data_IF_842222368350
#
_entry.id   IF_842222368350
#
_cell.length_a   1.000
_cell.length_b   1.000
_cell.length_c   1.000
_cell.angle_alpha   90.00
_cell.angle_beta   90.00
_cell.angle_gamma   90.00
#
_symmetry.space_group_name_H-M   'P 1'
#
loop_
_entity.id
_entity.type
_entity.pdbx_description
1 polymer ?
#
# COMPACT_ATOMS: atom_id res chain seq x y z
N UNK A 1 11.61 -28.16 14.99
CA UNK A 1 11.09 -28.56 14.05
C UNK A 1 10.82 -27.84 12.35
N UNK A 2 12.50 -27.44 12.04
CA UNK A 2 12.59 -26.23 11.07
C UNK A 2 11.57 -26.72 10.02
N UNK A 3 10.22 -26.20 9.86
CA UNK A 3 9.69 -25.67 8.57
C UNK A 3 9.69 -24.52 7.91
N UNK A 4 10.65 -24.72 6.81
CA UNK A 4 10.46 -23.55 5.27
C UNK A 4 10.10 -22.60 6.03
N UNK A 5 10.84 -21.73 5.29
CA UNK A 5 10.52 -20.06 4.60
C UNK A 5 10.15 -20.54 3.59
N UNK A 6 8.66 -20.31 3.34
CA UNK A 6 8.13 -20.22 1.72
C UNK A 6 8.54 -18.34 1.79
N UNK A 7 9.79 -17.81 1.61
CA UNK A 7 9.99 -16.60 0.98
C UNK A 7 8.89 -16.45 -0.61
N UNK A 8 7.95 -16.29 0.07
CA UNK A 8 6.32 -15.51 -0.53
C UNK A 8 7.10 -14.43 -0.68
N UNK A 9 7.27 -13.83 -2.34
CA UNK A 9 7.10 -12.38 -2.62
C UNK A 9 6.30 -11.66 -1.85
N UNK A 10 5.03 -12.20 -0.98
CA UNK A 10 3.82 -11.40 -0.46
C UNK A 10 5.02 -10.68 0.76
N UNK A 11 4.28 -9.25 0.93
CA UNK A 11 4.53 -8.50 2.09
C UNK A 11 4.38 -8.83 3.16
N UNK A 12 5.42 -8.96 4.32
CA UNK A 12 4.73 -9.42 5.77
C UNK A 12 3.36 -9.01 6.39
N UNK A 13 2.63 -9.76 6.65
CA UNK A 13 1.42 -9.56 7.29
C UNK A 13 1.46 -8.12 8.07
N UNK A 14 2.23 -8.07 9.06
CA UNK A 14 3.26 -7.32 10.54
C UNK A 14 2.72 -5.71 9.63
N UNK A 15 3.31 -6.08 8.58
CA UNK A 15 3.33 -4.23 7.82
C UNK A 15 2.72 -3.94 7.01
N UNK A 16 1.91 -4.64 6.42
CA UNK A 16 0.59 -3.94 5.45
C UNK A 16 -0.14 -3.22 6.11
N UNK A 17 -1.17 -3.18 7.08
CA UNK A 17 -1.66 -1.95 7.87
C UNK A 17 -0.72 -0.96 7.78
N UNK A 18 0.59 -0.88 8.64
CA UNK A 18 1.35 0.04 8.84
C UNK A 18 1.78 0.90 7.10
N UNK A 19 1.95 0.01 6.22
CA UNK A 19 2.37 0.91 4.82
C UNK A 19 0.85 1.67 4.03
N UNK A 20 -0.04 0.44 4.23
CA UNK A 20 -1.40 1.17 3.71
C UNK A 20 -1.91 2.85 4.23
N UNK A 21 -1.92 2.85 5.99
CA UNK A 21 -2.09 3.71 6.92
C UNK A 21 -1.03 5.35 6.53
N UNK A 22 0.27 4.87 5.97
CA UNK A 22 1.05 5.46 5.55
C UNK A 22 0.77 6.55 4.36
N UNK A 23 0.83 5.32 3.28
CA UNK A 23 -0.17 6.07 1.79
C UNK A 23 -1.21 6.94 1.74
N UNK A 24 -1.74 6.32 3.12
CA UNK A 24 -3.00 7.24 3.31
C UNK A 24 -2.89 8.76 3.42
N UNK A 25 -2.05 8.71 4.61
CA UNK A 25 -1.59 9.80 5.73
C UNK A 25 -0.97 10.63 4.21
N UNK A 26 -0.30 10.12 3.09
CA UNK A 26 0.76 11.04 2.01
C UNK A 26 -0.37 11.51 1.17
N UNK A 27 -1.77 10.75 0.92
CA UNK A 27 -2.33 11.06 -0.09
C UNK A 27 -2.74 11.91 0.54
N UNK A 28 -3.86 12.27 1.27
CA UNK A 28 -4.35 13.42 2.69
C UNK A 28 -3.58 14.30 2.34
N UNK A 29 -2.26 14.69 2.75
CA UNK A 29 -1.53 15.83 2.63
C UNK A 29 -1.17 16.01 1.55
N UNK A 30 -1.07 15.43 0.14
CA UNK A 30 -1.15 15.82 -1.09
C UNK A 30 -2.46 16.25 -1.36
N UNK A 31 -3.88 15.88 -1.04
CA UNK A 31 -5.10 16.32 -1.22
C UNK A 31 -4.96 18.04 -0.19
N UNK A 32 -4.81 17.96 0.87
CA UNK A 32 -4.51 19.31 2.02
C UNK A 32 -3.75 20.37 0.76
N UNK A 33 -2.44 19.94 0.23
CA UNK A 33 -1.79 20.66 0.01
C UNK A 33 -2.34 21.51 -1.32
N UNK A 34 -2.94 20.64 -2.50
CA UNK A 34 -4.23 20.98 -3.32
C UNK A 34 -4.68 22.17 -2.66
N UNK A 35 -5.79 21.90 -1.84
CA UNK A 35 -6.66 22.69 -1.35
C UNK A 35 -5.86 24.20 -1.02
N UNK A 36 -5.14 24.21 -0.43
CA UNK A 36 -4.80 25.53 0.44
C UNK A 36 -4.12 26.44 -0.51
N UNK A 37 -3.42 25.59 -1.62
CA UNK A 37 -2.64 26.23 -2.59
C UNK A 37 -2.68 26.01 -4.51
N UNK A 38 -4.46 25.90 -4.58
CA UNK A 38 -4.83 25.81 -5.82
C UNK A 38 -4.66 26.79 -6.51
N UNK A 39 -4.47 28.45 -6.42
CA UNK A 39 -4.26 29.38 -7.08
C UNK A 39 -2.77 29.74 -7.61
N UNK A 40 -1.66 28.95 -6.65
CA UNK A 40 -0.40 28.81 -6.81
C UNK A 40 0.26 27.38 -7.60
N UNK A 41 -0.79 26.66 -7.99
CA UNK A 41 0.24 25.28 -8.13
C UNK A 41 0.06 25.28 -9.53
N UNK A 42 1.93 25.49 -9.92
CA UNK A 42 2.61 25.72 -11.25
C UNK A 42 1.97 23.95 -11.75
N UNK A 43 2.63 23.85 -13.11
CA UNK A 43 2.67 22.77 -14.04
C UNK A 43 3.85 21.20 -13.52
N UNK A 44 4.68 21.58 -12.13
CA UNK A 44 5.74 21.08 -11.98
C UNK A 44 4.81 20.20 -10.84
N UNK A 45 4.29 21.21 -10.07
CA UNK A 45 3.32 20.75 -8.80
C UNK A 45 2.22 19.40 -8.97
N UNK A 46 1.99 19.82 -10.31
CA UNK A 46 1.07 18.54 -11.11
C UNK A 46 1.39 17.38 -11.06
N UNK A 47 2.61 17.35 -12.08
CA UNK A 47 3.11 16.24 -12.46
C UNK A 47 3.70 15.12 -11.09
N UNK A 48 4.43 16.21 -9.89
CA UNK A 48 4.94 15.64 -8.69
C UNK A 48 3.54 14.56 -7.95
N UNK A 49 2.59 15.61 -8.10
CA UNK A 49 1.16 15.16 -7.23
C UNK A 49 1.00 13.79 -7.86
N UNK A 50 1.07 13.98 -9.24
CA UNK A 50 0.79 12.82 -10.18
C UNK A 50 1.26 11.43 -10.21
N UNK A 51 2.41 11.71 -10.03
CA UNK A 51 3.57 10.47 -9.95
C UNK A 51 3.25 10.09 -8.19
N UNK A 52 3.31 10.56 -6.87
CA UNK A 52 2.76 10.33 -6.07
C UNK A 52 1.92 9.19 -6.25
N UNK A 53 0.40 9.99 -6.54
CA UNK A 53 -0.39 9.40 -6.50
C UNK A 53 -0.27 7.60 -7.34
N UNK A 54 0.24 7.79 -8.15
CA UNK A 54 0.90 6.73 -8.96
C UNK A 54 1.20 5.76 -8.38
N UNK A 55 2.60 5.82 -7.57
CA UNK A 55 2.99 5.14 -6.96
C UNK A 55 2.60 4.66 -5.58
N UNK A 56 1.56 5.33 -4.86
CA UNK A 56 0.62 4.81 -3.88
C UNK A 56 -0.53 4.10 -4.50
N UNK A 57 -1.20 4.36 -5.45
CA UNK A 57 -1.72 3.26 -6.03
C UNK A 57 -1.24 1.67 -6.35
N UNK A 58 0.17 1.86 -6.85
CA UNK A 58 0.90 0.46 -7.27
C UNK A 58 1.41 -0.15 -5.51
N UNK A 59 1.78 0.46 -4.64
CA UNK A 59 2.52 0.37 -3.42
C UNK A 59 0.61 -0.48 -2.53
N UNK A 60 -0.54 0.33 -2.57
CA UNK A 60 -1.58 -0.57 -2.16
C UNK A 60 -2.06 -1.43 -2.80
N UNK A 61 -1.75 -1.56 -4.78
CA UNK A 61 -2.40 -2.78 -4.67
C UNK A 61 -1.17 -3.93 -4.01
N UNK A 62 0.07 -3.68 -4.41
CA UNK A 62 0.75 -5.12 -3.77
C UNK A 62 0.26 -5.53 -2.43
N UNK A 63 -0.01 -4.25 -1.14
CA UNK A 63 -0.26 -4.77 -0.22
C UNK A 63 -2.00 -5.22 -0.48
N UNK A 64 -2.24 -5.20 -1.44
CA UNK A 64 -3.77 -6.10 -1.52
C UNK A 64 -3.58 -7.36 -1.68
N UNK A 65 -2.59 -7.45 -2.51
CA UNK A 65 -2.32 -8.87 -3.03
C UNK A 65 -1.37 -9.98 -2.07
N UNK A 66 -0.90 -9.15 -1.44
CA UNK A 66 0.08 -9.57 -0.17
C UNK A 66 -1.27 -10.46 0.95
N UNK A 67 -2.19 -9.12 1.32
CA UNK A 67 -3.10 -9.91 1.94
C UNK A 67 -4.08 -10.57 1.72
N UNK A 68 -4.66 -10.89 0.53
CA UNK A 68 -5.41 -11.91 -0.21
C UNK A 68 -4.43 -13.06 -0.19
N UNK A 69 -3.51 -13.34 -0.20
CA UNK A 69 -2.03 -14.65 -0.36
C UNK A 69 -2.08 -15.20 1.15
N UNK A 70 -1.98 -14.18 2.19
CA UNK A 70 -2.07 -14.35 3.26
C UNK A 70 -3.57 -14.85 4.14
N UNK A 71 -4.55 -14.16 3.26
CA UNK A 71 -5.81 -15.19 3.66
C UNK A 71 -6.07 -16.07 3.15
N UNK A 72 -5.77 -16.42 1.82
CA UNK A 72 -5.53 -17.60 1.06
C UNK A 72 -5.28 -18.88 2.42
N UNK A 73 -4.24 -18.74 2.35
CA UNK A 73 -3.05 -19.58 3.38
C UNK A 73 -3.97 -19.43 4.93
N UNK A 74 -4.33 -18.93 5.59
CA UNK A 74 -4.91 -19.01 6.85
C UNK A 74 -6.30 -20.10 6.62
N UNK A 75 -7.08 -19.77 5.17
CA UNK A 75 -8.48 -20.76 5.12
C UNK A 75 -7.67 -22.20 5.11
N UNK A 76 -7.06 -21.88 4.09
CA UNK A 76 -6.50 -23.42 3.78
C UNK A 76 -6.07 -24.48 5.00
N UNK A 77 -4.90 -23.50 5.79
CA UNK A 77 -4.55 -23.90 7.26
C UNK A 77 -5.69 -24.76 7.63
N UNK A 78 -6.66 -23.62 7.69
CA UNK A 78 -8.32 -23.89 8.50
C UNK A 78 -8.81 -25.25 8.25
N UNK A 79 -8.59 -25.73 6.53
CA UNK A 79 -9.69 -26.74 6.09
C UNK A 79 -8.93 -27.76 6.71
N UNK A 80 -7.49 -28.05 6.94
CA UNK A 80 -6.47 -29.06 7.46
C UNK A 80 -6.66 -29.57 8.60
N UNK A 81 -7.08 -28.72 9.75
CA UNK A 81 -7.79 -28.76 10.84
C UNK A 81 -9.33 -29.53 11.11
#
# INVERSE_FOLDING_TARGET
MSTAKNKGSALPKAWIVPIRLAIYSVLAGCSAFIYFNVGELEFTHYLVIVTIVAVAAMALLDCRVSDDYWKKLEKEARKAD
#
